data_IF_752089732069
#
_entry.id   IF_752089732069
#
_cell.length_a   1.000
_cell.length_b   1.000
_cell.length_c   1.000
_cell.angle_alpha   90.00
_cell.angle_beta   90.00
_cell.angle_gamma   90.00
#
_symmetry.space_group_name_H-M   'P 1'
#
loop_
_entity.id
_entity.type
_entity.pdbx_description
1 polymer ?
#
# COMPACT_ATOMS: atom_id res chain seq x y z
N UNK A 1 13.69 -0.29 -26.38
CA UNK A 1 13.86 -0.12 -24.63
C UNK A 1 12.87 -1.08 -24.11
N UNK A 2 10.99 -1.37 -24.20
CA UNK A 2 10.62 -2.24 -23.98
C UNK A 2 11.28 -3.88 -24.12
N UNK A 3 10.95 -3.91 -25.55
CA UNK A 3 11.44 -5.45 -25.82
C UNK A 3 12.84 -5.72 -24.65
N UNK A 4 13.73 -5.25 -24.67
CA UNK A 4 15.32 -5.08 -24.19
C UNK A 4 15.00 -5.57 -22.82
N UNK A 5 13.90 -4.79 -22.25
CA UNK A 5 13.81 -5.03 -20.37
C UNK A 5 12.61 -6.30 -20.77
N UNK A 6 12.48 -7.17 -21.77
CA UNK A 6 11.68 -7.62 -21.23
C UNK A 6 12.95 -9.45 -21.56
N UNK A 7 14.01 -8.94 -22.60
CA UNK A 7 14.72 -10.00 -22.39
C UNK A 7 15.63 -9.95 -21.05
N UNK A 8 15.41 -9.01 -20.78
CA UNK A 8 16.56 -8.73 -18.92
C UNK A 8 15.64 -9.50 -17.94
N UNK A 9 14.46 -9.38 -18.04
CA UNK A 9 13.38 -9.72 -17.08
C UNK A 9 13.57 -11.40 -17.29
N UNK A 10 13.35 -11.64 -18.30
CA UNK A 10 13.96 -13.20 -18.70
C UNK A 10 14.81 -13.43 -18.31
N UNK A 11 15.93 -12.99 -18.75
CA UNK A 11 17.44 -13.21 -17.86
C UNK A 11 17.56 -13.16 -16.33
N UNK A 12 16.84 -12.29 -15.67
CA UNK A 12 16.79 -12.60 -14.19
C UNK A 12 16.32 -13.42 -13.53
N UNK A 13 14.99 -13.59 -14.26
CA UNK A 13 13.93 -14.91 -13.88
C UNK A 13 15.04 -16.20 -13.71
N UNK A 14 15.91 -16.41 -14.87
CA UNK A 14 16.70 -17.74 -15.13
C UNK A 14 17.89 -17.46 -14.32
N UNK A 15 18.39 -16.55 -13.68
CA UNK A 15 19.27 -16.77 -12.83
C UNK A 15 18.68 -16.68 -11.32
N UNK A 16 17.79 -16.25 -11.00
CA UNK A 16 17.18 -16.59 -9.62
C UNK A 16 16.67 -17.45 -9.22
N UNK A 17 15.92 -18.41 -10.66
CA UNK A 17 15.27 -20.19 -10.30
C UNK A 17 16.52 -20.69 -10.30
N UNK A 18 18.15 -20.37 -10.80
CA UNK A 18 19.00 -21.07 -11.28
C UNK A 18 18.98 -21.98 -12.81
N UNK A 19 18.40 -21.81 -13.02
CA UNK A 19 18.11 -22.32 -14.66
C UNK A 19 19.33 -22.28 -15.70
N UNK A 20 19.30 -23.22 -16.57
CA UNK A 20 20.29 -22.75 -17.66
C UNK A 20 19.97 -21.47 -18.46
N UNK A 21 20.87 -21.01 -19.23
CA UNK A 21 20.67 -19.73 -19.40
C UNK A 21 21.83 -19.76 -21.19
N UNK A 22 20.40 -19.64 -22.05
CA UNK A 22 20.94 -19.99 -23.53
C UNK A 22 21.87 -19.05 -23.83
N UNK A 23 22.54 -19.89 -25.12
CA UNK A 23 23.91 -18.67 -25.52
C UNK A 23 23.30 -17.61 -25.95
N UNK A 24 22.58 -17.76 -27.22
CA UNK A 24 21.12 -17.08 -27.50
C UNK A 24 20.99 -15.59 -26.99
N UNK A 25 20.09 -16.41 -25.51
CA UNK A 25 19.72 -15.29 -24.61
C UNK A 25 20.80 -14.33 -23.89
N UNK A 26 22.26 -14.88 -24.07
CA UNK A 26 23.52 -14.24 -23.72
C UNK A 26 23.89 -12.81 -24.94
N UNK A 27 24.04 -13.83 -26.27
CA UNK A 27 24.22 -12.82 -27.59
C UNK A 27 22.77 -11.34 -27.38
N UNK A 28 21.97 -11.70 -26.99
CA UNK A 28 20.82 -10.98 -26.78
C UNK A 28 21.22 -9.25 -26.44
N UNK A 29 21.51 -10.36 -24.51
CA UNK A 29 21.77 -9.25 -23.51
C UNK A 29 23.10 -8.35 -24.06
N UNK A 30 24.00 -9.14 -24.58
CA UNK A 30 25.44 -8.42 -24.52
C UNK A 30 25.24 -7.55 -25.71
N UNK A 31 24.15 -7.78 -27.18
CA UNK A 31 23.68 -6.03 -28.30
C UNK A 31 23.11 -5.01 -27.32
N UNK A 32 22.03 -5.79 -26.62
CA UNK A 32 21.38 -4.71 -25.57
C UNK A 32 22.45 -4.02 -24.83
N UNK A 33 23.57 -4.10 -24.48
CA UNK A 33 24.61 -3.15 -23.00
C UNK A 33 25.42 -2.82 -24.53
N UNK A 34 25.52 -3.45 -25.86
CA UNK A 34 26.43 -2.36 -26.52
C UNK A 34 25.87 -1.53 -26.88
N UNK A 35 24.26 -1.40 -27.24
CA UNK A 35 23.99 -0.60 -27.89
C UNK A 35 23.43 0.58 -26.99
N UNK A 36 23.38 0.41 -25.64
CA UNK A 36 22.92 1.25 -24.37
C UNK A 36 24.16 1.89 -23.40
N UNK A 37 25.15 1.94 -24.37
CA UNK A 37 26.36 1.82 -23.19
C UNK A 37 26.34 2.91 -22.41
N UNK A 38 26.49 4.40 -22.17
CA UNK A 38 26.05 5.47 -21.92
C UNK A 38 24.67 5.43 -21.26
N UNK A 39 23.24 4.59 -21.10
CA UNK A 39 22.48 5.28 -20.35
C UNK A 39 22.12 5.71 -19.35
N UNK A 40 23.18 5.27 -18.62
CA UNK A 40 23.42 6.13 -17.06
C UNK A 40 23.36 7.30 -16.90
N UNK A 41 24.43 7.61 -17.89
CA UNK A 41 25.43 8.52 -18.14
C UNK A 41 24.26 9.66 -18.55
N UNK A 42 23.76 9.03 -19.50
CA UNK A 42 23.05 10.59 -20.29
C UNK A 42 21.70 10.55 -19.54
N UNK A 43 20.61 9.87 -19.01
CA UNK A 43 19.89 10.04 -18.21
C UNK A 43 20.33 11.37 -16.68
N UNK A 44 21.54 10.97 -16.73
CA UNK A 44 21.95 12.31 -15.43
C UNK A 44 22.63 13.25 -15.67
N UNK A 45 22.50 13.46 -17.37
CA UNK A 45 23.18 14.56 -17.91
C UNK A 45 22.15 15.28 -18.48
N UNK A 46 20.89 14.83 -19.03
CA UNK A 46 19.70 15.18 -19.32
C UNK A 46 19.78 14.55 -20.80
N UNK A 47 20.76 14.18 -21.25
CA UNK A 47 20.71 13.64 -22.95
C UNK A 47 20.15 12.74 -23.38
N UNK A 48 19.61 11.87 -22.63
CA UNK A 48 18.36 11.01 -22.89
C UNK A 48 17.08 11.09 -22.09
N UNK A 49 16.00 11.15 -22.64
CA UNK A 49 14.42 11.47 -22.25
C UNK A 49 14.35 10.68 -21.11
N UNK A 50 14.11 11.25 -19.74
CA UNK A 50 13.63 10.49 -18.86
C UNK A 50 12.44 9.95 -19.39
N UNK A 51 12.18 8.09 -18.64
CA UNK A 51 10.85 7.28 -18.69
C UNK A 51 11.53 6.16 -18.33
N UNK A 52 10.05 5.55 -17.90
CA UNK A 52 10.32 4.41 -16.49
C UNK A 52 10.98 3.23 -17.12
N UNK A 53 10.86 3.20 -18.83
CA UNK A 53 11.41 2.35 -19.28
C UNK A 53 13.08 2.42 -18.94
N UNK A 54 13.38 3.60 -19.66
CA UNK A 54 14.94 4.28 -19.38
C UNK A 54 15.45 3.58 -18.25
N UNK A 55 14.74 4.47 -17.15
CA UNK A 55 15.27 3.78 -15.60
C UNK A 55 15.77 2.65 -15.34
N UNK A 56 14.66 1.83 -15.80
CA UNK A 56 14.32 0.89 -15.42
C UNK A 56 15.89 -0.11 -16.56
N UNK A 57 15.79 -0.27 -18.03
CA UNK A 57 16.93 -0.51 -18.56
C UNK A 57 18.12 -0.35 -17.92
N UNK A 58 18.46 1.03 -17.37
CA UNK A 58 20.07 1.48 -16.91
C UNK A 58 19.97 0.52 -15.47
N UNK A 59 18.86 0.12 -14.44
CA UNK A 59 19.31 -0.60 -13.08
C UNK A 59 19.66 -1.86 -13.74
N UNK A 60 18.83 -2.46 -15.16
CA UNK A 60 19.00 -3.99 -15.20
C UNK A 60 20.77 -3.90 -16.10
N UNK A 61 20.70 -3.16 -16.41
CA UNK A 61 22.53 -3.11 -17.31
C UNK A 61 23.16 -3.39 -15.89
N UNK A 62 23.10 -2.16 -15.01
CA UNK A 62 24.03 -1.85 -13.97
C UNK A 62 23.75 -2.85 -13.06
N UNK A 63 22.41 -3.87 -13.17
CA UNK A 63 22.63 -4.88 -11.97
C UNK A 63 23.25 -6.05 -12.72
N UNK A 64 22.97 -6.38 -13.90
CA UNK A 64 23.62 -7.24 -14.86
C UNK A 64 25.43 -7.33 -14.41
N UNK A 65 25.81 -6.25 -14.76
CA UNK A 65 27.21 -5.76 -14.66
C UNK A 65 27.85 -5.92 -13.16
N UNK A 66 26.97 -5.75 -11.89
CA UNK A 66 27.07 -6.11 -10.75
C UNK A 66 27.17 -7.49 -10.38
N UNK A 67 26.28 -8.23 -11.23
CA UNK A 67 26.19 -9.88 -11.29
C UNK A 67 27.37 -10.79 -11.57
N UNK A 68 27.80 -10.22 -12.98
CA UNK A 68 29.20 -10.49 -13.31
C UNK A 68 30.21 -10.46 -13.12
N UNK A 69 30.35 -9.66 -12.01
CA UNK A 69 31.03 -9.15 -11.26
C UNK A 69 31.36 -9.93 -10.01
N UNK A 70 30.06 -10.00 -9.68
CA UNK A 70 30.91 -10.85 -8.42
C UNK A 70 29.85 -12.43 -8.03
N UNK A 71 28.94 -12.76 -9.32
CA UNK A 71 28.29 -14.02 -8.97
C UNK A 71 27.63 -14.14 -8.24
N UNK A 72 27.60 -13.02 -7.21
CA UNK A 72 26.06 -13.34 -6.33
C UNK A 72 24.92 -13.16 -6.34
N UNK A 73 23.79 -14.00 -6.70
CA UNK A 73 22.50 -14.33 -6.53
C UNK A 73 21.71 -13.40 -5.56
N UNK A 74 21.86 -13.12 -4.26
CA UNK A 74 21.15 -12.45 -3.68
C UNK A 74 21.57 -11.05 -3.76
N UNK A 75 22.45 -10.86 -3.93
CA UNK A 75 23.00 -9.54 -4.00
C UNK A 75 22.31 -8.94 -5.27
N UNK A 76 22.05 -9.60 -6.04
CA UNK A 76 21.42 -9.17 -7.61
C UNK A 76 19.61 -9.43 -7.27
N UNK A 77 18.95 -10.50 -6.41
CA UNK A 77 17.88 -10.70 -5.95
C UNK A 77 17.22 -9.11 -5.14
N UNK A 78 18.46 -8.88 -4.00
CA UNK A 78 18.34 -7.42 -3.18
C UNK A 78 18.00 -6.47 -4.14
N UNK A 79 18.96 -6.42 -5.17
CA UNK A 79 18.78 -5.06 -5.83
C UNK A 79 17.64 -5.03 -6.90
N UNK A 80 17.36 -5.78 -7.49
CA UNK A 80 15.70 -5.90 -8.05
C UNK A 80 15.18 -5.92 -7.52
N UNK A 81 14.24 -6.46 -6.11
CA UNK A 81 13.73 -5.98 -5.47
C UNK A 81 13.53 -4.56 -4.70
N UNK A 82 14.39 -3.89 -4.53
CA UNK A 82 14.77 -2.42 -3.83
C UNK A 82 14.62 -2.00 -5.32
N UNK A 83 14.69 -2.00 -6.16
CA UNK A 83 13.97 -1.43 -7.40
C UNK A 83 12.55 -1.14 -8.07
N UNK A 84 12.03 -2.36 -7.77
CA UNK A 84 10.47 -2.80 -8.18
C UNK A 84 9.79 -1.73 -6.51
N UNK A 85 10.65 -1.99 -5.92
CA UNK A 85 9.69 -0.93 -4.81
C UNK A 85 9.72 0.22 -4.60
N UNK A 86 10.98 0.98 -5.24
CA UNK A 86 11.11 2.64 -6.01
C UNK A 86 10.38 2.60 -6.59
N UNK A 87 10.55 2.06 -7.65
CA UNK A 87 9.45 2.67 -8.91
C UNK A 87 8.16 2.03 -8.77
N UNK A 88 7.53 1.34 -7.90
CA UNK A 88 5.92 1.63 -7.50
C UNK A 88 5.72 2.22 -6.30
N UNK A 89 6.34 2.58 -5.45
CA UNK A 89 6.65 4.14 -4.65
C UNK A 89 6.57 5.12 -5.66
N UNK A 90 7.30 5.75 -6.29
CA UNK A 90 6.86 6.66 -7.34
C UNK A 90 5.16 6.86 -8.15
N UNK A 91 5.62 5.54 -8.62
CA UNK A 91 4.15 5.58 -9.29
C UNK A 91 2.88 5.69 -8.77
N UNK A 92 3.22 5.49 -7.12
CA UNK A 92 1.99 6.27 -6.11
C UNK A 92 2.01 7.59 -5.70
N UNK A 93 3.21 7.79 -5.94
CA UNK A 93 3.27 9.17 -5.41
C UNK A 93 3.08 9.94 -6.70
N UNK A 94 3.41 10.20 -7.29
CA UNK A 94 3.70 11.12 -8.82
C UNK A 94 2.04 11.74 -9.15
N UNK A 95 0.65 10.76 -9.26
CA UNK A 95 -0.07 11.33 -9.34
C UNK A 95 -0.62 12.29 -8.29
N UNK A 96 -0.35 11.69 -7.09
CA UNK A 96 -0.68 12.66 -5.98
C UNK A 96 0.27 14.22 -5.58
N UNK A 97 1.26 13.98 -6.04
CA UNK A 97 2.28 15.31 -6.57
C UNK A 97 1.79 15.87 -7.44
N UNK A 98 1.60 15.50 -8.58
CA UNK A 98 1.00 16.42 -9.78
C UNK A 98 -0.60 16.96 -9.62
N UNK A 99 -0.65 17.44 -8.47
CA UNK A 99 -2.09 17.94 -7.77
C UNK A 99 -2.47 19.05 -8.77
N UNK A 100 -3.29 18.79 -10.05
CA UNK A 100 -3.95 19.61 -10.33
C UNK A 100 -4.97 20.08 -9.53
N UNK A 101 -4.45 21.16 -9.19
CA UNK A 101 -5.06 21.84 -8.17
C UNK A 101 -7.15 22.42 -8.09
N UNK A 102 -7.27 22.62 -9.43
CA UNK A 102 -8.25 22.98 -10.25
C UNK A 102 -9.31 22.02 -10.28
N UNK A 103 -9.29 20.12 -10.32
CA UNK A 103 -9.72 19.69 -10.61
C UNK A 103 -10.09 18.29 -9.51
N UNK A 104 -10.65 19.04 -8.43
CA UNK A 104 -11.27 18.24 -6.74
C UNK A 104 -12.46 18.56 -7.20
N UNK A 105 -13.10 17.77 -7.73
CA UNK A 105 -14.18 18.23 -8.23
C UNK A 105 -15.32 17.12 -7.00
N UNK A 106 -15.25 18.06 -5.70
CA UNK A 106 -16.11 18.31 -4.60
C UNK A 106 -17.00 18.95 -4.66
N UNK A 107 -18.02 18.31 -4.67
CA UNK A 107 -19.66 18.33 -4.83
C UNK A 107 -20.67 18.66 -4.24
N UNK A 108 -19.88 19.18 -2.58
CA UNK A 108 -20.21 18.90 -1.04
C UNK A 108 -20.80 20.25 -0.84
N UNK A 109 -21.71 19.92 0.28
CA UNK A 109 -22.44 21.07 1.52
C UNK A 109 -21.37 20.60 2.54
N UNK A 110 -21.01 21.91 3.20
CA UNK A 110 -20.49 21.57 4.56
C UNK A 110 -22.07 20.94 5.63
N UNK A 111 -22.19 20.06 6.73
CA UNK A 111 -22.97 19.26 7.21
C UNK A 111 -22.45 19.88 8.43
N UNK A 112 -23.17 20.67 9.31
CA UNK A 112 -22.75 21.19 10.47
C UNK A 112 -24.31 19.90 11.84
N UNK A 113 -22.98 19.18 11.98
CA UNK A 113 -23.52 18.66 13.22
C UNK A 113 -24.20 18.84 14.69
N UNK A 114 -25.43 18.67 14.64
CA UNK A 114 -25.51 18.76 15.78
C UNK A 114 -24.63 18.60 17.20
N UNK A 115 -24.61 19.52 18.20
CA UNK A 115 -23.36 19.27 19.56
C UNK A 115 -24.34 17.98 20.19
N UNK A 116 -25.36 17.37 20.25
CA UNK A 116 -25.75 16.17 20.58
C UNK A 116 -25.99 15.02 20.19
N UNK A 117 -25.37 14.75 18.64
CA UNK A 117 -24.86 14.12 17.82
C UNK A 117 -24.13 13.47 17.89
N UNK A 118 -23.97 11.76 17.74
CA UNK A 118 -22.95 11.33 17.95
C UNK A 118 -22.52 10.52 16.45
N UNK A 119 -21.19 10.24 16.09
CA UNK A 119 -20.77 9.50 14.70
C UNK A 119 -20.89 8.00 15.03
N UNK A 120 -21.41 7.35 13.68
CA UNK A 120 -20.80 5.95 13.93
C UNK A 120 -20.41 6.15 12.50
N UNK A 121 -18.75 5.30 12.37
CA UNK A 121 -18.01 5.36 11.49
C UNK A 121 -17.41 3.80 11.09
N UNK A 122 -18.90 2.81 10.17
CA UNK A 122 -18.62 1.43 9.97
C UNK A 122 -17.76 1.29 9.43
N UNK A 123 -16.75 0.24 9.61
CA UNK A 123 -15.55 -0.50 8.52
C UNK A 123 -16.38 -0.98 7.28
N UNK A 124 -15.41 -0.84 6.14
CA UNK A 124 -16.08 -1.56 4.92
C UNK A 124 -16.69 -2.69 4.87
N UNK A 125 -16.00 -3.97 5.63
CA UNK A 125 -16.49 -4.89 6.14
C UNK A 125 -18.10 -5.52 6.52
N UNK A 126 -18.53 -4.49 7.40
CA UNK A 126 -19.85 -3.93 8.24
C UNK A 126 -20.82 -4.13 7.14
N UNK A 127 -20.03 -2.43 6.25
CA UNK A 127 -20.74 -2.25 5.70
C UNK A 127 -21.36 -2.73 4.62
N UNK A 128 -20.45 -3.90 3.80
CA UNK A 128 -20.93 -4.78 2.78
C UNK A 128 -21.26 -5.84 3.09
N UNK A 129 -21.19 -6.31 4.15
CA UNK A 129 -22.44 -7.00 5.07
C UNK A 129 -23.71 -6.79 4.83
N UNK A 130 -23.61 -5.30 5.27
CA UNK A 130 -25.25 -5.13 5.56
C UNK A 130 -25.39 -4.37 3.93
N UNK A 131 -25.09 -4.29 2.55
CA UNK A 131 -25.34 -4.54 1.30
C UNK A 131 -26.73 -5.54 0.97
N UNK A 132 -26.30 -6.52 1.29
CA UNK A 132 -27.20 -8.03 0.82
C UNK A 132 -28.41 -8.03 2.53
N UNK A 133 -28.53 -7.41 3.26
CA UNK A 133 -29.08 -7.54 4.75
C UNK A 133 -30.04 -6.49 4.95
N UNK A 134 -31.09 -6.15 3.98
CA UNK A 134 -31.67 -5.03 3.98
C UNK A 134 -32.52 -5.14 5.65
N UNK A 135 -32.75 -6.00 6.22
CA UNK A 135 -33.56 -5.97 7.37
C UNK A 135 -32.49 -5.54 8.50
N UNK A 136 -31.11 -5.93 8.25
CA UNK A 136 -30.46 -5.68 9.07
C UNK A 136 -29.79 -4.41 9.43
N UNK A 137 -29.57 -3.83 7.88
CA UNK A 137 -29.44 -2.08 7.70
C UNK A 137 -30.77 -1.31 7.91
N UNK A 138 -32.16 -1.43 8.06
CA UNK A 138 -33.13 -1.26 8.59
C UNK A 138 -33.46 -0.87 9.88
N UNK A 139 -32.99 -2.02 10.43
CA UNK A 139 -32.34 -2.43 12.32
C UNK A 139 -31.77 -0.88 12.80
N UNK A 140 -30.33 -1.14 12.11
CA UNK A 140 -29.34 -0.29 12.28
C UNK A 140 -29.51 1.27 12.23
N UNK A 141 -30.43 1.78 11.09
CA UNK A 141 -30.02 2.95 10.86
C UNK A 141 -31.17 3.62 12.08
N UNK A 142 -32.32 2.67 12.16
CA UNK A 142 -33.55 3.13 13.60
C UNK A 142 -33.22 3.17 14.67
N UNK A 143 -32.37 2.60 15.08
CA UNK A 143 -31.74 2.35 16.20
C UNK A 143 -30.57 3.53 16.24
N UNK A 144 -29.78 4.05 15.18
CA UNK A 144 -28.80 4.76 15.62
C UNK A 144 -30.04 6.70 15.44
N UNK A 145 -30.82 6.66 14.47
CA UNK A 145 -31.72 7.47 14.46
C UNK A 145 -32.79 8.04 16.04
N UNK A 146 -33.02 7.13 16.40
CA UNK A 146 -33.46 6.70 17.78
C UNK A 146 -32.72 7.30 18.69
N UNK A 147 -31.18 7.15 18.27
CA UNK A 147 -30.36 7.36 19.64
C UNK A 147 -29.04 8.67 19.21
N UNK A 148 -29.68 9.07 18.28
CA UNK A 148 -29.28 10.73 17.75
C UNK A 148 -27.13 10.38 17.40
N UNK A 149 -27.75 9.26 16.32
CA UNK A 149 -26.41 8.77 15.54
C UNK A 149 -26.34 8.78 14.28
N UNK A 150 -25.41 9.64 13.92
CA UNK A 150 -25.51 9.82 12.76
C UNK A 150 -24.33 8.72 11.65
N UNK A 151 -24.46 7.80 10.79
CA UNK A 151 -23.83 6.98 10.37
C UNK A 151 -23.27 8.04 9.47
N UNK A 152 -21.82 7.69 8.76
CA UNK A 152 -21.07 8.45 7.95
C UNK A 152 -20.09 7.31 7.33
N UNK A 153 -19.49 8.16 5.94
CA UNK A 153 -18.99 6.97 5.11
C UNK A 153 -17.58 7.93 4.82
N UNK A 154 -16.86 7.19 4.02
CA UNK A 154 -15.35 8.24 3.92
C UNK A 154 -14.91 7.68 2.84
N UNK A 155 -13.53 8.30 1.92
CA UNK A 155 -13.37 7.79 0.21
C UNK A 155 -12.88 6.82 0.58
N UNK A 156 -12.50 5.98 1.61
CA UNK A 156 -11.87 4.54 1.63
C UNK A 156 -12.81 3.68 1.25
N UNK A 157 -14.11 3.81 1.87
CA UNK A 157 -15.35 3.13 1.22
C UNK A 157 -15.28 2.85 0.19
N UNK A 158 -15.04 3.71 -0.91
CA UNK A 158 -15.33 3.95 -2.13
C UNK A 158 -14.10 3.58 -2.86
N UNK A 159 -13.34 3.72 -2.45
CA UNK A 159 -11.60 2.83 -3.19
C UNK A 159 -12.10 1.56 -3.24
N UNK A 160 -13.04 1.03 -1.80
CA UNK A 160 -13.06 -1.03 -2.44
C UNK A 160 -13.97 -0.67 -2.94
N UNK A 161 -15.24 0.19 -2.73
CA UNK A 161 -15.96 -0.42 -4.22
C UNK A 161 -15.90 -0.08 -5.22
N UNK A 162 -14.90 0.40 -5.43
CA UNK A 162 -14.51 0.29 -6.92
C UNK A 162 -13.45 -0.66 -7.29
N UNK A 163 -12.71 -1.52 -6.40
CA UNK A 163 -12.16 -2.93 -6.63
C UNK A 163 -13.16 -3.91 -6.98
N UNK A 164 -14.71 -4.22 -6.79
CA UNK A 164 -15.61 -5.01 -7.36
C UNK A 164 -15.45 -5.47 -8.71
N UNK A 165 -15.86 -6.71 -8.47
CA UNK A 165 -15.57 -7.40 -10.43
C UNK A 165 -16.94 -6.86 -11.03
N UNK A 166 -17.35 -6.35 -10.52
CA UNK A 166 -18.96 -5.83 -11.56
C UNK A 166 -19.65 -4.88 -11.50
N UNK A 167 -20.04 -3.66 -11.94
CA UNK A 167 -20.68 -2.62 -11.83
C UNK A 167 -22.51 -2.75 -11.43
N UNK A 168 -22.67 -4.17 -11.19
CA UNK A 168 -24.03 -4.55 -10.68
C UNK A 168 -23.66 -4.23 -9.08
N UNK A 169 -22.71 -4.72 -8.48
CA UNK A 169 -22.40 -4.82 -7.13
C UNK A 169 -21.91 -3.65 -6.94
N UNK A 170 -21.16 -2.90 -7.64
CA UNK A 170 -20.76 -1.27 -6.77
C UNK A 170 -22.35 -0.55 -7.09
N UNK A 171 -22.62 -0.53 -7.98
CA UNK A 171 -24.72 0.20 -7.62
C UNK A 171 -25.02 -0.20 -6.38
N UNK A 172 -25.18 -1.52 -6.32
CA UNK A 172 -25.77 -1.86 -4.73
C UNK A 172 -25.28 -1.11 -3.40
N UNK A 173 -23.73 -1.31 -3.55
CA UNK A 173 -23.00 -0.58 -2.47
C UNK A 173 -23.06 0.67 -2.55
N UNK A 174 -23.11 1.36 -3.19
CA UNK A 174 -23.53 2.61 -3.64
C UNK A 174 -24.52 3.18 -2.98
N UNK A 175 -25.85 2.28 -3.25
CA UNK A 175 -26.98 2.21 -2.73
C UNK A 175 -26.97 2.37 -1.59
N UNK A 176 -26.64 1.26 -0.69
CA UNK A 176 -26.57 0.75 0.84
C UNK A 176 -25.58 2.34 1.37
N UNK A 177 -24.65 2.84 0.68
CA UNK A 177 -23.80 3.85 1.57
C UNK A 177 -25.14 5.26 1.46
N UNK A 178 -25.63 5.43 0.41
CA UNK A 178 -27.16 6.74 0.19
C UNK A 178 -27.73 6.24 1.05
N UNK A 179 -28.23 5.07 1.58
CA UNK A 179 -29.22 4.56 2.82
C UNK A 179 -28.99 4.78 3.98
N UNK A 180 -27.65 4.12 3.84
CA UNK A 180 -27.07 3.97 5.70
C UNK A 180 -26.77 5.45 6.41
N UNK A 181 -26.28 6.22 4.93
CA UNK A 181 -25.27 7.64 5.94
C UNK A 181 -26.08 8.74 5.68
N UNK A 182 -27.08 9.17 4.57
CA UNK A 182 -27.97 9.92 4.06
C UNK A 182 -27.03 11.10 3.95
N UNK A 183 -26.30 10.13 3.14
CA UNK A 183 -24.97 10.82 1.79
C UNK A 183 -24.11 11.48 2.73
N UNK A 184 -23.74 11.55 3.92
CA UNK A 184 -23.04 12.43 4.96
C UNK A 184 -21.63 11.28 5.06
N UNK A 185 -20.37 12.03 4.45
CA UNK A 185 -19.64 11.39 4.43
C UNK A 185 -18.21 12.79 5.36
N UNK A 186 -17.12 11.82 6.01
CA UNK A 186 -16.03 12.49 6.73
C UNK A 186 -15.09 12.66 6.22
N UNK A 187 -14.25 13.82 6.04
CA UNK A 187 -12.58 14.30 5.10
C UNK A 187 -11.99 14.88 6.13
N UNK A 188 -10.92 14.83 5.80
CA UNK A 188 -9.86 15.43 6.65
C UNK A 188 -9.81 16.86 5.71
N UNK A 189 -9.77 17.80 6.79
CA UNK A 189 -9.29 19.12 6.23
C UNK A 189 -8.45 19.37 5.82
N UNK A 190 -8.08 20.08 4.83
CA UNK A 190 -6.57 20.08 3.93
C UNK A 190 -5.75 21.37 4.93
N UNK A 191 -6.42 21.81 5.56
CA UNK A 191 -5.55 22.86 6.60
C UNK A 191 -5.36 22.83 8.22
N UNK A 192 -6.13 21.82 8.68
CA UNK A 192 -6.20 21.40 10.09
C UNK A 192 -5.76 19.90 9.94
N UNK A 193 -5.76 19.64 11.37
CA UNK A 193 -5.81 18.19 11.84
C UNK A 193 -6.75 17.98 12.15
N UNK A 194 -8.00 18.81 12.09
CA UNK A 194 -9.58 18.36 12.28
C UNK A 194 -10.11 17.99 10.80
N UNK A 195 -11.32 16.70 11.41
CA UNK A 195 -11.89 16.04 10.20
C UNK A 195 -12.94 16.91 10.07
N UNK A 196 -13.98 16.89 8.92
CA UNK A 196 -15.03 17.48 9.12
C UNK A 196 -16.35 16.49 8.56
N UNK A 197 -17.38 17.22 8.32
CA UNK A 197 -18.82 16.44 7.96
C UNK A 197 -19.09 16.74 6.61
N UNK A 198 -19.56 16.31 5.80
CA UNK A 198 -20.21 17.35 4.31
C UNK A 198 -21.18 15.89 3.70
N UNK A 199 -21.49 16.65 3.11
CA UNK A 199 -23.14 16.12 2.50
C UNK A 199 -22.75 15.48 0.83
N UNK A 200 -22.39 14.86 0.18
CA UNK A 200 -22.41 14.78 -1.41
C UNK A 200 -22.76 13.36 -1.41
N UNK A 201 -23.25 13.33 -2.71
CA UNK A 201 -23.68 11.86 -3.50
C UNK A 201 -22.79 11.03 -3.85
N UNK A 202 -22.44 9.69 -2.87
CA UNK A 202 -21.29 9.06 -3.37
C UNK A 202 -20.95 8.71 -4.37
N UNK A 203 -21.92 8.88 -5.88
CA UNK A 203 -21.49 8.77 -6.85
C UNK A 203 -19.98 10.13 -7.28
N UNK A 204 -20.01 10.83 -7.06
CA UNK A 204 -18.97 12.11 -7.06
C UNK A 204 -17.91 11.30 -6.49
N UNK A 205 -17.76 11.10 -5.11
CA UNK A 205 -16.88 10.14 -4.02
C UNK A 205 -16.31 9.68 -5.14
N UNK A 206 -16.66 8.12 -5.52
CA UNK A 206 -16.61 7.37 -6.74
C UNK A 206 -16.00 8.13 -7.85
N UNK A 207 -16.31 8.83 -8.54
CA UNK A 207 -15.67 9.37 -9.72
C UNK A 207 -14.27 9.66 -9.20
N UNK A 208 -14.30 10.58 -8.10
CA UNK A 208 -12.83 10.50 -7.85
C UNK A 208 -11.88 9.81 -7.38
N UNK A 209 -12.27 9.08 -6.93
CA UNK A 209 -11.40 7.90 -6.28
C UNK A 209 -10.95 6.82 -8.15
N UNK A 210 -11.92 7.47 -9.26
CA UNK A 210 -11.47 6.11 -10.86
C UNK A 210 -10.61 7.12 -11.34
N UNK A 211 -10.67 8.56 -10.78
CA UNK A 211 -9.17 9.23 -11.52
C UNK A 211 -8.13 8.52 -10.76
N UNK A 212 -7.92 8.23 -10.02
CA UNK A 212 -6.64 7.34 -8.90
C UNK A 212 -6.38 5.92 -9.26
N UNK A 213 -7.06 4.90 -9.80
CA UNK A 213 -7.50 3.74 -9.72
C UNK A 213 -5.93 2.60 -10.15
N UNK A 214 -5.28 3.37 -11.18
CA UNK A 214 -3.46 2.76 -11.06
C UNK A 214 -3.11 3.39 -9.83
N UNK A 215 -2.69 4.10 -8.93
CA UNK A 215 -2.52 4.50 -7.55
C UNK A 215 -2.90 3.42 -6.83
N UNK A 216 -3.95 3.14 -6.81
CA UNK A 216 -4.63 2.11 -5.91
C UNK A 216 -4.17 0.29 -6.36
N UNK A 217 -3.68 0.28 -7.50
CA UNK A 217 -3.00 -0.94 -7.96
C UNK A 217 -1.68 -0.81 -8.03
N UNK A 218 -1.04 0.39 -8.27
CA UNK A 218 0.50 0.02 -7.45
C UNK A 218 0.77 0.20 -6.14
N UNK A 219 -0.11 0.84 -5.83
CA UNK A 219 0.06 0.69 -3.92
C UNK A 219 -0.08 -0.71 -3.67
N UNK A 220 -1.29 -1.47 -3.97
CA UNK A 220 -1.62 -2.85 -3.64
C UNK A 220 0.02 -3.85 -4.17
N UNK A 221 0.45 -3.60 -5.26
CA UNK A 221 1.80 -4.32 -5.67
C UNK A 221 2.61 -3.94 -4.55
N UNK A 222 2.64 -2.70 -4.35
CA UNK A 222 4.05 -2.34 -3.60
C UNK A 222 3.79 -3.25 -2.08
N UNK A 223 2.44 -3.38 -1.37
CA UNK A 223 2.45 -3.44 -0.28
C UNK A 223 2.27 -5.29 -0.36
N UNK A 224 2.08 -6.15 -1.07
CA UNK A 224 2.06 -7.51 -1.86
C UNK A 224 3.70 -7.64 -1.86
N UNK A 225 4.23 -7.08 -2.67
CA UNK A 225 6.29 -6.87 -2.72
C UNK A 225 6.51 -6.16 -1.05
N UNK A 226 5.86 -5.68 -0.71
CA UNK A 226 6.74 -5.79 1.35
C UNK A 226 6.41 -6.79 1.47
N UNK A 227 5.61 -7.71 1.57
CA UNK A 227 5.01 -8.82 2.38
C UNK A 227 6.88 -10.04 2.29
N UNK A 228 7.36 -9.61 1.27
CA UNK A 228 8.56 -10.64 1.19
C UNK A 228 9.83 -9.44 1.45
N UNK A 229 9.63 -8.88 2.24
CA UNK A 229 10.81 -7.57 3.03
C UNK A 229 11.15 -8.62 3.86
N UNK A 230 10.41 -9.23 5.12
CA UNK A 230 10.72 -10.32 6.21
C UNK A 230 12.01 -11.27 5.82
N UNK A 231 10.93 -11.91 4.80
CA UNK A 231 12.25 -13.15 4.38
C UNK A 231 13.72 -12.94 3.64
N UNK A 232 13.53 -11.90 2.99
CA UNK A 232 14.86 -10.79 2.33
C UNK A 232 15.68 -10.26 3.85
N UNK A 233 15.16 -9.48 4.65
CA UNK A 233 15.45 -8.65 5.30
C UNK A 233 15.93 -8.91 6.80
N UNK A 234 15.00 -9.92 7.38
CA UNK A 234 14.59 -10.27 8.19
C UNK A 234 14.62 -11.81 8.79
N UNK A 235 15.84 -12.89 7.84
CA UNK A 235 15.28 -14.18 7.65
C UNK A 235 15.04 -15.10 9.67
N UNK A 236 15.85 -14.77 10.40
CA UNK A 236 15.87 -14.94 11.62
C UNK A 236 14.31 -14.74 11.90
N UNK A 237 13.26 -14.13 11.20
CA UNK A 237 11.79 -14.06 12.05
C UNK A 237 11.38 -14.81 11.04
N UNK A 238 11.73 -16.06 10.17
CA UNK A 238 10.72 -17.22 9.52
C UNK A 238 11.22 -18.27 10.57
N UNK A 239 12.00 -18.32 11.32
CA UNK A 239 12.54 -19.33 12.34
C UNK A 239 11.43 -19.77 13.24
N UNK A 240 10.69 -21.08 13.21
CA UNK A 240 9.53 -21.87 14.20
C UNK A 240 9.78 -21.13 15.43
N UNK A 241 10.77 -20.60 16.43
CA UNK A 241 10.94 -20.57 17.53
C UNK A 241 10.24 -18.56 17.68
N UNK A 242 10.90 -18.13 16.42
CA UNK A 242 9.78 -16.65 16.55
C UNK A 242 8.55 -16.84 16.38
N UNK A 243 7.96 -17.80 15.38
CA UNK A 243 6.12 -17.80 14.97
C UNK A 243 6.13 -18.59 16.33
N UNK A 244 6.11 -19.23 16.91
CA UNK A 244 6.08 -19.26 18.18
C UNK A 244 5.85 -18.74 19.32
N UNK A 245 6.94 -17.85 19.69
CA UNK A 245 6.77 -16.36 20.12
C UNK A 245 5.72 -16.01 20.20
N UNK A 246 5.01 -15.32 18.56
CA UNK A 246 4.66 -14.36 18.19
C UNK A 246 3.00 -14.69 18.52
N UNK A 247 2.88 -15.95 18.42
CA UNK A 247 1.21 -16.68 17.79
C UNK A 247 1.06 -16.63 19.97
N UNK A 248 1.88 -16.78 20.61
CA UNK A 248 1.97 -16.63 22.08
C UNK A 248 1.66 -14.57 22.85
N UNK A 249 2.05 -13.87 22.16
CA UNK A 249 2.23 -12.66 22.45
C UNK A 249 1.01 -11.71 22.28
N UNK A 250 0.53 -10.79 23.22
CA UNK A 250 -0.77 -10.10 22.96
C UNK A 250 0.10 -8.48 22.61
N UNK A 251 1.44 -8.31 23.31
CA UNK A 251 1.82 -6.64 22.87
C UNK A 251 3.49 -7.51 22.45
N UNK A 252 3.48 -7.47 21.02
CA UNK A 252 4.88 -7.63 20.27
C UNK A 252 5.91 -7.03 20.60
N UNK A 253 5.47 -5.81 20.21
CA UNK A 253 6.85 -4.61 20.21
C UNK A 253 7.12 -4.57 21.76
N UNK A 254 6.71 -4.29 22.70
CA UNK A 254 7.23 -4.58 23.97
C UNK A 254 8.13 -5.62 24.61
N UNK A 255 7.90 -6.85 24.00
CA UNK A 255 8.65 -8.29 23.96
C UNK A 255 9.93 -8.02 23.38
N UNK A 256 9.45 -7.29 21.77
CA UNK A 256 11.18 -7.20 21.63
C UNK A 256 12.71 -6.33 22.16
N UNK A 257 13.41 -6.92 22.02
CA UNK A 257 14.41 -5.61 22.16
C UNK A 257 14.62 -4.42 21.24
N UNK A 258 15.26 -3.95 22.35
CA UNK A 258 15.35 -2.47 21.65
C UNK A 258 16.07 -1.92 19.92
N UNK A 259 17.02 -3.08 20.29
CA UNK A 259 17.81 -3.08 19.11
C UNK A 259 16.66 -3.89 17.67
N UNK A 260 16.50 -5.12 18.40
CA UNK A 260 15.08 -5.42 17.30
C UNK A 260 14.07 -4.66 16.35
N UNK A 261 13.58 -4.04 17.74
CA UNK A 261 12.43 -2.94 17.53
C UNK A 261 13.00 -2.17 16.64
N UNK A 262 14.19 -1.47 16.45
CA UNK A 262 15.45 -0.71 15.78
C UNK A 262 15.12 -1.66 14.42
N UNK A 263 15.79 -2.43 14.67
CA UNK A 263 16.08 -3.71 12.68
C UNK A 263 14.72 -3.67 12.30
N UNK A 264 13.64 -3.98 12.60
CA UNK A 264 11.95 -4.08 12.23
C UNK A 264 12.19 -2.61 12.04
N UNK A 265 12.18 -1.59 12.72
CA UNK A 265 11.47 -0.23 12.60
C UNK A 265 12.32 0.54 11.08
N UNK A 266 13.62 0.09 11.44
CA UNK A 266 14.97 0.44 9.90
C UNK A 266 14.05 -0.14 8.78
N UNK A 267 13.28 -0.95 8.66
CA UNK A 267 13.15 -1.64 7.11
C UNK A 267 11.27 -1.16 7.10
N UNK A 268 10.55 -0.63 8.50
CA UNK A 268 9.55 -0.08 7.96
C UNK A 268 9.21 1.61 7.62
N UNK A 269 9.79 1.99 8.64
CA UNK A 269 9.54 3.52 8.62
C UNK A 269 11.37 4.18 7.72
N UNK A 270 12.40 3.52 7.54
CA UNK A 270 13.50 3.79 6.53
C UNK A 270 14.60 4.88 7.35
N UNK A 271 14.59 4.74 8.73
CA UNK A 271 15.32 5.35 9.76
C UNK A 271 15.28 4.69 11.55
N UNK A 272 16.84 4.68 12.00
CA UNK A 272 17.02 4.20 13.15
C UNK A 272 15.86 4.95 14.48
N UNK A 273 15.48 4.21 14.99
CA UNK A 273 14.16 4.41 15.87
C UNK A 273 13.95 3.55 16.68
N UNK A 274 13.98 4.37 18.12
CA UNK A 274 13.34 3.58 19.03
C UNK A 274 12.48 3.35 19.61
N UNK A 275 12.25 2.40 20.75
CA UNK A 275 10.84 1.97 21.32
C UNK A 275 9.99 3.40 22.01
N UNK A 276 10.91 4.37 22.61
CA UNK A 276 10.50 5.53 23.52
C UNK A 276 10.40 6.90 22.24
N UNK A 277 10.58 6.58 21.23
CA UNK A 277 10.43 7.32 20.10
C UNK A 277 8.77 7.11 19.30
N UNK A 278 7.97 5.71 19.90
CA UNK A 278 6.84 5.90 19.32
C UNK A 278 5.64 5.83 20.94
N UNK A 279 6.13 5.73 22.01
CA UNK A 279 5.41 5.95 23.36
C UNK A 279 5.14 7.21 23.12
N UNK A 280 5.67 8.33 23.13
CA UNK A 280 5.18 9.54 23.25
C UNK A 280 4.47 9.64 21.73
N UNK A 281 2.46 9.86 22.47
CA UNK A 281 1.86 10.62 21.73
C UNK A 281 2.28 11.84 21.05
N UNK A 282 2.26 12.26 19.91
CA UNK A 282 2.41 12.98 18.94
C UNK A 282 1.32 13.95 18.47
N UNK A 283 1.07 15.17 19.00
CA UNK A 283 0.29 16.15 19.20
C UNK A 283 -0.54 16.37 17.83
N UNK A 284 0.36 16.32 16.56
CA UNK A 284 -0.08 16.49 15.20
C UNK A 284 -0.26 15.34 14.47
N UNK A 285 -1.55 15.18 13.58
CA UNK A 285 -2.34 14.17 13.01
C UNK A 285 -1.04 13.62 12.11
N UNK A 286 -0.46 13.73 11.59
CA UNK A 286 0.26 13.56 10.23
C UNK A 286 1.41 12.39 10.66
N UNK A 287 2.46 13.48 12.01
CA UNK A 287 3.55 12.39 12.91
C UNK A 287 2.43 10.95 13.68
N UNK A 288 0.92 10.76 13.96
CA UNK A 288 0.43 10.00 14.64
C UNK A 288 0.39 9.28 13.65
N UNK A 289 -0.19 9.29 12.11
CA UNK A 289 -0.48 8.19 11.30
C UNK A 289 0.75 7.66 10.39
N UNK A 290 1.47 8.56 10.31
CA UNK A 290 3.20 7.80 10.18
C UNK A 290 3.53 6.68 10.80
N UNK A 291 3.54 7.08 12.52
CA UNK A 291 3.95 5.99 13.28
C UNK A 291 2.78 5.02 13.35
N UNK A 292 1.64 5.24 13.07
CA UNK A 292 0.53 3.84 13.09
C UNK A 292 0.98 2.84 11.77
N UNK A 293 1.01 3.73 10.71
CA UNK A 293 1.31 2.75 9.37
C UNK A 293 2.94 2.25 9.69
N UNK A 294 3.65 2.54 10.36
CA UNK A 294 5.03 2.07 10.11
C UNK A 294 4.91 1.09 11.33
N UNK A 295 4.17 1.03 12.54
CA UNK A 295 3.68 0.05 13.96
C UNK A 295 3.29 -1.44 12.71
N UNK A 296 2.09 -0.50 12.06
CA UNK A 296 1.12 -1.66 11.11
C UNK A 296 2.33 -2.56 10.57
N UNK A 297 3.46 -2.38 9.38
CA UNK A 297 3.86 -2.63 8.54
C UNK A 297 5.27 -3.34 9.36
N UNK A 298 5.75 -2.86 10.67
CA UNK A 298 6.39 -3.89 11.77
C UNK A 298 5.63 -4.80 11.96
N UNK A 299 4.38 -5.22 12.23
CA UNK A 299 3.83 -6.46 12.56
C UNK A 299 3.58 -7.28 11.57
N UNK A 300 3.53 -6.72 10.02
CA UNK A 300 4.03 -7.43 8.88
C UNK A 300 4.76 -8.29 8.53
N UNK A 301 6.00 -7.41 9.05
CA UNK A 301 7.53 -7.55 9.33
C UNK A 301 8.16 -8.83 10.32
N UNK A 302 6.95 -8.85 11.58
CA UNK A 302 7.18 -9.53 12.20
C UNK A 302 6.52 -10.78 12.16
N UNK A 303 5.57 -10.96 11.04
CA UNK A 303 4.47 -11.97 10.51
C UNK A 303 3.35 -12.50 11.63
N UNK A 304 3.01 -11.07 12.34
CA UNK A 304 2.53 -11.27 13.30
C UNK A 304 0.42 -11.64 12.93
N UNK A 305 0.47 -10.78 11.75
CA UNK A 305 -0.94 -10.70 10.73
C UNK A 305 -0.88 -11.98 10.16
N UNK A 306 0.55 -12.82 9.72
CA UNK A 306 0.06 -13.66 8.88
C UNK A 306 0.11 -15.02 9.41
N UNK A 307 0.92 -15.65 10.88
CA UNK A 307 0.31 -16.91 11.74
C UNK A 307 -0.90 -16.49 12.24
N UNK A 308 -1.45 -15.43 13.01
CA UNK A 308 -2.84 -15.05 13.18
C UNK A 308 -3.93 -15.77 12.56
N UNK A 309 -3.73 -15.42 11.23
CA UNK A 309 -4.81 -15.40 9.66
C UNK A 309 -4.44 -16.62 10.41
N UNK A 310 -3.50 -17.94 10.02
CA UNK A 310 -3.49 -19.38 9.89
C UNK A 310 -4.29 -19.94 11.11
N UNK A 311 -3.82 -19.80 12.54
CA UNK A 311 -4.58 -19.89 13.43
C UNK A 311 -6.18 -19.93 13.67
N UNK A 312 -6.80 -18.68 13.02
CA UNK A 312 -8.04 -18.52 12.61
C UNK A 312 -8.13 -19.83 11.90
N UNK A 313 -8.00 -19.93 10.86
CA UNK A 313 -8.38 -20.95 9.56
C UNK A 313 -8.12 -22.66 10.05
N UNK A 314 -7.37 -22.97 10.87
CA UNK A 314 -7.45 -23.88 11.66
C UNK A 314 -8.38 -24.50 12.83
N UNK A 315 -9.25 -23.41 13.01
CA UNK A 315 -9.79 -23.42 14.50
C UNK A 315 -11.32 -23.45 13.75
N UNK A 316 -11.70 -22.98 12.73
CA UNK A 316 -13.24 -22.87 12.11
C UNK A 316 -13.58 -24.24 11.22
#
# INVERSE_FOLDING_TARGET
MKEDIKIFDKLFELILSKESISEELMRDIDNIVIRYPYLTKGLITGVIKESDEAYRLAHYIDSYFQFLQYRDVEILKISLHRYNKAELSDKTLNPLLYRDSNKRNFNYTIYDKSPNEKILYLDQNVMSDLMDKKDEAEKIKSLCFSNNIIIVYSPNHLEEANRFPCEIKKTKFIEAIRYLTDDILFLPCDNSDKNFLAKEDPIYSLNRVKKYEDTSIYFEKLTILGQKDREMFLPEYEEKNHKDFINNSHDVFNLLSDEDFSKVMSNSFGGFVTKDNFKNILKDRDGFNLKIKSLYKALDLLGYKLEKKKIEMNLG
#
